data_IF_229908519498
#
_entry.id   IF_229908519498
#
_cell.length_a   1.000
_cell.length_b   1.000
_cell.length_c   1.000
_cell.angle_alpha   90.00
_cell.angle_beta   90.00
_cell.angle_gamma   90.00
#
_symmetry.space_group_name_H-M   'P 1'
#
loop_
_entity.id
_entity.type
_entity.pdbx_description
1 polymer ?
#
# COMPACT_ATOMS: atom_id res chain seq x y z
N UNK A 1 -3.69 -30.66 -11.33
CA UNK A 1 -3.09 -30.13 -9.54
C UNK A 1 -2.40 -31.16 -9.28
N UNK A 2 -1.19 -31.80 -8.89
CA UNK A 2 -0.75 -32.67 -7.96
C UNK A 2 -0.84 -32.63 -7.01
N UNK A 3 -1.15 -33.96 -6.33
CA UNK A 3 -1.21 -34.21 -4.57
C UNK A 3 -0.16 -34.82 -4.64
N UNK A 4 0.48 -34.59 -2.81
CA UNK A 4 1.20 -35.23 -2.38
C UNK A 4 0.84 -35.93 -1.48
N UNK A 5 0.17 -37.14 -0.95
CA UNK A 5 -0.30 -37.26 0.10
C UNK A 5 1.17 -37.73 1.17
N UNK A 6 1.59 -37.23 2.44
CA UNK A 6 2.11 -38.21 3.51
C UNK A 6 1.34 -38.18 4.44
N UNK A 7 2.00 -39.54 4.70
CA UNK A 7 1.46 -40.48 6.08
C UNK A 7 2.66 -39.99 7.07
N UNK A 8 1.89 -39.96 8.45
CA UNK A 8 2.96 -39.62 9.78
C UNK A 8 2.85 -40.39 10.93
N UNK A 9 2.92 -41.08 11.58
CA UNK A 9 2.82 -41.77 13.02
C UNK A 9 3.89 -40.76 13.87
N UNK A 10 2.53 -40.17 14.73
CA UNK A 10 2.92 -39.83 16.25
C UNK A 10 2.87 -40.85 17.46
N UNK A 11 4.35 -40.50 18.49
CA UNK A 11 3.89 -41.48 19.47
C UNK A 11 4.08 -40.24 20.67
N UNK A 12 2.77 -40.05 21.39
CA UNK A 12 2.86 -39.03 22.53
C UNK A 12 4.27 -39.72 23.46
N UNK A 13 4.40 -38.64 24.24
CA UNK A 13 5.46 -38.29 25.35
C UNK A 13 4.79 -37.61 26.65
N UNK A 14 4.66 -38.04 27.69
CA UNK A 14 4.51 -37.27 28.59
C UNK A 14 5.75 -36.62 29.09
N UNK A 15 5.15 -35.04 29.41
CA UNK A 15 6.55 -34.12 30.44
C UNK A 15 5.95 -33.76 31.23
N UNK A 16 6.02 -34.19 32.62
CA UNK A 16 5.34 -33.29 33.26
C UNK A 16 4.72 -32.43 33.99
N UNK A 17 3.07 -33.83 33.86
CA UNK A 17 2.15 -33.14 34.42
C UNK A 17 1.23 -32.44 33.63
N UNK A 18 1.71 -31.72 33.04
CA UNK A 18 0.81 -30.39 32.79
C UNK A 18 1.16 -30.13 31.04
N UNK A 19 2.48 -31.12 29.99
CA UNK A 19 2.46 -30.58 28.64
C UNK A 19 2.32 -32.13 28.21
N UNK A 20 1.60 -32.02 27.28
CA UNK A 20 1.96 -33.43 26.04
C UNK A 20 2.76 -33.00 24.74
N UNK A 21 4.15 -33.35 25.31
CA UNK A 21 4.61 -33.10 23.66
C UNK A 21 5.21 -34.40 22.55
N UNK A 22 4.53 -34.00 21.07
CA UNK A 22 4.59 -34.71 20.30
C UNK A 22 5.71 -35.11 19.53
N UNK A 23 6.27 -36.08 19.61
CA UNK A 23 7.59 -36.00 18.65
C UNK A 23 7.14 -36.28 17.19
N UNK A 24 7.46 -36.38 16.07
CA UNK A 24 7.85 -37.16 14.80
C UNK A 24 9.01 -37.74 15.21
N UNK A 25 9.04 -39.46 14.31
CA UNK A 25 10.37 -39.98 14.38
C UNK A 25 10.39 -40.19 12.86
N UNK A 26 11.46 -38.66 13.24
CA UNK A 26 12.80 -38.47 12.06
C UNK A 26 12.87 -36.77 12.29
N UNK A 27 14.13 -36.07 11.98
CA UNK A 27 14.51 -35.36 12.02
C UNK A 27 13.98 -33.76 12.45
N UNK A 28 12.62 -33.75 12.79
CA UNK A 28 11.74 -32.29 13.10
C UNK A 28 11.06 -32.33 14.21
N UNK A 29 11.65 -31.36 15.24
CA UNK A 29 10.93 -30.76 16.12
C UNK A 29 9.66 -30.05 16.09
N UNK A 30 8.84 -30.31 16.41
CA UNK A 30 7.48 -29.44 16.87
C UNK A 30 6.59 -29.57 17.33
N UNK A 31 7.10 -28.32 18.10
CA UNK A 31 6.35 -27.75 20.01
C UNK A 31 5.17 -27.33 19.85
N UNK A 32 4.14 -28.02 20.47
CA UNK A 32 2.99 -27.45 20.98
C UNK A 32 3.00 -27.07 22.10
N UNK A 33 1.93 -25.95 22.00
CA UNK A 33 1.70 -25.23 23.31
C UNK A 33 0.08 -24.86 23.66
N UNK A 34 -0.41 -25.75 24.57
CA UNK A 34 -1.77 -25.64 24.37
C UNK A 34 -2.02 -24.80 25.81
N UNK A 35 -2.66 -23.96 26.38
CA UNK A 35 -3.15 -23.49 28.00
C UNK A 35 -4.59 -24.11 28.01
N UNK A 36 -4.50 -24.37 28.87
CA UNK A 36 -5.98 -25.18 29.46
C UNK A 36 -6.81 -24.37 30.23
N UNK A 37 -7.65 -23.48 29.48
CA UNK A 37 -9.00 -23.13 29.69
C UNK A 37 -9.62 -22.24 28.96
N UNK A 38 -10.69 -22.68 28.46
CA UNK A 38 -11.94 -22.49 27.67
C UNK A 38 -11.79 -23.67 26.30
N UNK A 39 -12.68 -24.40 26.21
CA UNK A 39 -13.39 -25.19 25.05
C UNK A 39 -14.15 -24.28 24.56
N UNK A 40 -13.74 -24.05 22.87
CA UNK A 40 -14.56 -23.78 21.79
C UNK A 40 -14.21 -23.58 20.80
N UNK A 41 -14.25 -23.98 19.95
CA UNK A 41 -13.31 -24.16 18.68
C UNK A 41 -11.98 -23.13 18.17
N UNK A 42 -10.54 -23.33 18.42
CA UNK A 42 -9.62 -23.31 18.05
C UNK A 42 -8.96 -23.58 16.71
N UNK A 43 -8.79 -22.85 15.92
CA UNK A 43 -8.34 -22.53 14.74
C UNK A 43 -6.87 -22.45 15.20
N UNK A 44 -5.83 -23.65 14.97
CA UNK A 44 -4.46 -23.44 15.84
C UNK A 44 -3.57 -23.08 14.36
N UNK A 45 -3.16 -22.06 14.61
CA UNK A 45 -1.99 -21.28 13.48
C UNK A 45 -0.79 -21.98 13.78
N UNK A 46 0.23 -22.82 13.43
CA UNK A 46 0.92 -23.42 13.56
C UNK A 46 2.43 -23.49 12.01
N UNK A 47 2.92 -22.29 13.14
CA UNK A 47 4.28 -21.64 12.00
C UNK A 47 5.66 -23.08 12.47
N UNK A 48 5.43 -23.48 11.49
CA UNK A 48 6.48 -25.06 11.40
C UNK A 48 8.06 -24.00 10.90
N UNK A 49 8.75 -23.27 11.90
CA UNK A 49 10.45 -23.74 11.33
C UNK A 49 11.38 -24.84 10.93
N UNK A 50 11.14 -24.89 9.75
CA UNK A 50 12.09 -26.42 9.24
C UNK A 50 13.40 -25.42 9.01
N UNK A 51 14.55 -26.16 9.80
CA UNK A 51 15.49 -25.94 9.35
C UNK A 51 15.93 -27.42 9.21
N UNK A 52 16.35 -27.49 7.58
CA UNK A 52 16.99 -28.54 6.96
C UNK A 52 18.29 -28.81 7.23
N UNK A 53 18.65 -29.91 7.56
CA UNK A 53 20.18 -30.17 7.92
C UNK A 53 21.17 -29.62 7.02
N UNK A 54 21.86 -29.24 7.19
CA UNK A 54 22.96 -29.00 5.70
C UNK A 54 23.20 -30.37 5.61
N UNK A 55 23.16 -30.89 4.64
CA UNK A 55 23.80 -32.72 4.10
C UNK A 55 25.51 -32.22 4.13
N UNK A 56 26.43 -32.94 4.98
CA UNK A 56 27.33 -32.77 5.05
C UNK A 56 27.73 -33.87 3.84
N UNK A 57 28.42 -33.47 2.78
CA UNK A 57 28.99 -34.49 1.33
C UNK A 57 30.28 -34.57 1.73
N UNK A 58 30.41 -35.57 2.34
CA UNK A 58 31.73 -36.26 2.37
C UNK A 58 31.97 -36.75 1.00
N UNK A 59 32.90 -36.05 0.22
CA UNK A 59 33.74 -36.14 -1.01
C UNK A 59 35.10 -35.35 -0.98
N UNK A 60 35.87 -36.22 -1.10
CA UNK A 60 37.21 -35.80 -1.48
C UNK A 60 38.15 -34.83 -2.32
N UNK A 61 38.28 -33.68 -1.50
CA UNK A 61 39.56 -33.33 -1.87
C UNK A 61 39.17 -32.84 -2.70
N UNK A 62 38.80 -31.30 -3.06
CA UNK A 62 38.93 -29.99 -3.62
C UNK A 62 38.29 -28.33 -3.30
N UNK A 63 39.29 -27.63 -2.92
CA UNK A 63 38.28 -26.00 -2.50
C UNK A 63 37.58 -25.54 -3.48
N UNK A 64 36.61 -25.59 -3.30
CA UNK A 64 35.23 -24.35 -3.54
C UNK A 64 34.37 -23.89 -2.88
N UNK A 65 34.74 -22.45 -3.15
CA UNK A 65 34.14 -21.11 -2.97
C UNK A 65 32.49 -21.44 -2.29
N UNK A 66 32.12 -21.41 -1.08
CA UNK A 66 30.77 -21.46 -1.12
C UNK A 66 29.63 -20.32 -1.23
N UNK A 67 29.26 -20.56 -2.17
CA UNK A 67 28.21 -19.33 -1.88
C UNK A 67 26.78 -19.58 -1.54
N UNK A 68 26.70 -18.63 -0.43
CA UNK A 68 25.30 -18.90 0.84
C UNK A 68 23.92 -18.82 -0.37
N UNK A 69 23.44 -19.73 -0.18
CA UNK A 69 21.81 -19.82 -0.83
C UNK A 69 20.81 -19.60 -0.02
N UNK A 70 20.22 -18.82 -0.35
CA UNK A 70 19.21 -18.05 0.43
C UNK A 70 18.29 -19.13 0.39
N UNK A 71 18.08 -19.37 2.17
CA UNK A 71 17.28 -20.32 2.41
C UNK A 71 15.30 -19.61 1.88
N UNK A 72 14.35 -20.34 1.00
CA UNK A 72 13.42 -20.36 0.72
C UNK A 72 12.76 -20.15 1.67
N UNK A 73 11.79 -19.64 2.21
CA UNK A 73 11.25 -19.25 3.36
C UNK A 73 9.39 -20.07 2.90
N UNK A 74 9.13 -21.15 3.13
CA UNK A 74 7.93 -21.48 2.82
C UNK A 74 6.42 -21.87 4.08
N UNK A 75 5.18 -20.98 3.53
CA UNK A 75 4.17 -20.96 4.59
C UNK A 75 3.85 -21.93 4.33
N UNK A 76 2.58 -23.03 5.32
CA UNK A 76 2.20 -23.91 5.01
C UNK A 76 1.83 -23.74 6.45
N UNK A 77 0.24 -24.47 5.90
CA UNK A 77 -1.69 -23.69 6.91
C UNK A 77 -1.83 -25.13 6.67
N UNK A 78 -1.48 -25.91 8.31
CA UNK A 78 -2.25 -27.15 8.49
C UNK A 78 -3.55 -27.05 9.12
N UNK A 79 -4.35 -27.85 8.66
CA UNK A 79 -6.03 -27.80 9.33
C UNK A 79 -6.13 -28.94 9.78
N UNK A 80 -6.37 -29.46 10.94
CA UNK A 80 -6.72 -30.21 11.88
C UNK A 80 -8.56 -30.63 11.87
N UNK A 81 -8.72 -31.68 11.08
CA UNK A 81 -10.54 -32.27 10.48
C UNK A 81 -10.38 -33.04 12.01
N UNK A 82 -11.46 -32.97 13.25
CA UNK A 82 -11.46 -34.15 13.94
C UNK A 82 -12.69 -34.51 13.37
N UNK A 83 -12.07 -36.05 13.27
CA UNK A 83 -13.13 -37.28 12.50
C UNK A 83 -13.66 -37.83 13.76
N UNK A 84 -14.93 -37.19 14.08
CA UNK A 84 -15.47 -37.80 15.14
C UNK A 84 -16.53 -39.14 14.63
N UNK A 85 -15.84 -40.36 15.20
CA UNK A 85 -16.14 -41.80 14.81
C UNK A 85 -15.45 -42.69 15.81
N UNK A 86 -15.85 -42.88 16.58
CA UNK A 86 -15.83 -43.70 17.71
C UNK A 86 -14.55 -44.77 17.73
N UNK A 87 -13.98 -44.34 18.84
CA UNK A 87 -12.64 -44.71 19.35
C UNK A 87 -12.31 -46.15 19.02
N UNK A 88 -11.59 -46.73 18.48
CA UNK A 88 -10.70 -48.16 18.65
C UNK A 88 -9.17 -47.66 18.23
N UNK A 89 -8.22 -48.12 18.68
CA UNK A 89 -6.83 -47.56 18.22
C UNK A 89 -6.55 -48.39 17.62
N UNK A 90 -6.07 -48.03 16.46
CA UNK A 90 -4.73 -47.10 16.27
C UNK A 90 -5.37 -45.61 15.39
N UNK A 91 -5.98 -45.19 16.21
CA UNK A 91 -6.24 -43.85 14.69
C UNK A 91 -5.06 -42.90 14.50
N UNK A 92 -4.97 -43.03 13.09
CA UNK A 92 -4.03 -42.60 12.05
C UNK A 92 -4.58 -40.83 11.86
N UNK A 93 -3.50 -40.08 12.44
CA UNK A 93 -3.56 -38.89 11.87
C UNK A 93 -3.26 -38.35 10.49
N UNK A 94 -4.50 -38.27 9.62
CA UNK A 94 -3.60 -37.69 8.06
C UNK A 94 -3.79 -35.91 8.22
N UNK A 95 -2.05 -35.73 7.84
CA UNK A 95 -2.07 -34.32 7.80
C UNK A 95 -1.86 -34.05 6.57
N UNK A 96 -2.63 -33.24 5.70
CA UNK A 96 -2.88 -32.52 4.41
C UNK A 96 -2.21 -31.07 4.30
N UNK A 97 -1.20 -31.07 3.57
CA UNK A 97 -0.42 -30.08 3.22
C UNK A 97 -0.68 -29.35 2.31
N UNK A 98 -1.10 -27.99 2.39
CA UNK A 98 -1.14 -27.43 0.98
C UNK A 98 -0.54 -26.30 0.81
N UNK A 99 0.58 -27.05 -0.38
CA UNK A 99 0.82 -26.14 -1.29
C UNK A 99 0.35 -25.19 -1.80
N UNK A 100 0.06 -23.67 -0.99
CA UNK A 100 -0.75 -22.56 -1.71
C UNK A 100 0.06 -22.17 -3.30
N UNK A 101 -0.73 -22.27 -4.59
CA UNK A 101 -0.32 -21.90 -5.27
C UNK A 101 0.79 -20.04 -5.08
N UNK A 102 1.88 -20.57 -5.86
CA UNK A 102 2.84 -19.39 -6.18
C UNK A 102 1.72 -18.71 -6.33
N UNK A 103 1.08 -17.37 -5.38
CA UNK A 103 0.98 -15.96 -6.27
C UNK A 103 1.41 -15.56 -7.05
N UNK A 104 1.51 -15.65 -8.25
CA UNK A 104 1.75 -14.61 -9.41
C UNK A 104 0.90 -13.21 -9.01
N UNK A 105 1.47 -12.82 -8.23
CA UNK A 105 1.20 -11.23 -8.21
C UNK A 105 0.50 -11.13 -9.41
N UNK A 106 -0.83 -10.89 -9.38
CA UNK A 106 -1.35 -10.11 -10.37
C UNK A 106 -1.58 -8.64 -10.25
N UNK A 107 -1.07 -8.09 -11.41
CA UNK A 107 0.15 -6.44 -11.29
C UNK A 107 -1.49 -5.25 -10.69
N UNK A 108 -1.06 -4.91 -9.37
CA UNK A 108 -2.85 -4.33 -8.89
C UNK A 108 -3.34 -3.30 -9.52
N UNK A 109 -2.80 -3.10 -10.82
CA UNK A 109 -3.24 -1.85 -11.98
C UNK A 109 -4.40 -1.66 -12.69
N UNK A 110 -5.18 -1.54 -12.79
CA UNK A 110 -5.75 -0.03 -12.72
C UNK A 110 -5.95 -0.30 -10.69
N UNK A 111 -5.30 0.60 -10.11
CA UNK A 111 -6.11 0.88 -8.61
C UNK A 111 -7.37 1.70 -8.43
N UNK A 112 -8.06 1.09 -7.93
CA UNK A 112 -9.85 1.54 -7.88
C UNK A 112 -9.60 2.97 -7.34
N UNK A 113 -10.54 4.27 -7.67
CA UNK A 113 -10.56 4.87 -7.18
C UNK A 113 -11.08 5.11 -5.56
N UNK A 114 -11.05 5.92 -4.60
CA UNK A 114 -12.05 6.51 -3.66
C UNK A 114 -12.93 6.63 -4.29
N UNK A 115 -14.50 6.60 -3.77
CA UNK A 115 -15.18 7.45 -3.22
C UNK A 115 -15.36 9.13 -3.41
N UNK A 116 -16.07 9.76 -4.61
CA UNK A 116 -16.18 11.19 -4.72
C UNK A 116 -17.73 12.13 -4.90
N UNK A 117 -18.05 12.83 -5.11
CA UNK A 117 -19.38 13.62 -5.11
C UNK A 117 -18.97 14.37 -6.52
N UNK A 118 -20.04 14.92 -7.03
CA UNK A 118 -20.13 16.03 -8.13
C UNK A 118 -20.72 17.54 -7.57
N UNK A 119 -21.07 17.33 -6.36
CA UNK A 119 -21.45 18.42 -5.71
C UNK A 119 -20.11 19.44 -5.18
N UNK A 120 -20.71 20.92 -5.10
CA UNK A 120 -19.73 21.76 -4.87
C UNK A 120 -19.10 21.64 -3.33
N UNK A 121 -18.10 21.35 -2.90
CA UNK A 121 -17.34 21.09 -1.67
C UNK A 121 -17.55 22.52 -1.09
N UNK A 122 -17.40 23.32 -1.55
CA UNK A 122 -17.26 24.71 -1.01
C UNK A 122 -18.59 25.30 -0.13
N UNK A 123 -19.35 24.37 -0.49
CA UNK A 123 -20.92 24.46 -0.12
C UNK A 123 -21.71 23.81 1.00
N UNK A 124 -20.80 22.72 1.01
CA UNK A 124 -20.96 21.85 2.28
C UNK A 124 -20.41 22.40 3.30
N UNK A 125 -21.02 21.65 4.27
CA UNK A 125 -19.91 21.58 6.07
C UNK A 125 -19.09 20.97 5.78
N UNK A 126 -18.18 21.85 6.30
CA UNK A 126 -16.66 21.29 5.75
C UNK A 126 -16.00 19.91 6.47
N UNK A 127 -17.08 19.71 7.43
CA UNK A 127 -16.78 18.39 7.85
C UNK A 127 -16.85 17.06 7.57
N UNK A 128 -18.25 17.64 6.64
CA UNK A 128 -18.56 16.40 5.47
C UNK A 128 -18.00 16.50 4.67
N UNK A 129 -17.46 17.86 3.78
CA UNK A 129 -16.29 18.05 3.09
C UNK A 129 -15.20 17.23 3.39
N UNK A 130 -14.66 17.15 4.13
CA UNK A 130 -13.25 17.19 4.42
C UNK A 130 -13.02 15.25 4.05
N UNK A 131 -13.57 14.27 3.99
CA UNK A 131 -13.28 12.86 3.24
C UNK A 131 -13.74 13.05 2.08
N UNK A 132 -14.23 13.87 1.37
CA UNK A 132 -14.40 14.05 -0.06
C UNK A 132 -13.47 14.63 -0.52
N UNK A 133 -12.98 15.73 -0.18
CA UNK A 133 -11.28 16.25 -0.22
C UNK A 133 -10.36 15.81 -0.09
N UNK A 134 -10.17 15.17 0.67
CA UNK A 134 -8.98 14.14 0.64
C UNK A 134 -9.13 12.92 -0.32
N UNK A 135 -10.66 12.54 -0.63
CA UNK A 135 -10.79 11.53 -1.67
C UNK A 135 -10.31 11.88 -3.02
N UNK A 136 -10.66 13.17 -3.50
CA UNK A 136 -10.24 13.70 -4.59
C UNK A 136 -9.09 14.02 -4.78
N UNK A 137 -8.27 14.43 -3.85
CA UNK A 137 -6.64 14.74 -3.95
C UNK A 137 -5.81 13.51 -3.79
N UNK A 138 -6.49 11.98 -3.80
CA UNK A 138 -5.80 10.88 -3.41
C UNK A 138 -5.55 9.99 -4.72
N UNK A 139 -7.14 10.38 -5.41
CA UNK A 139 -7.69 10.09 -6.65
C UNK A 139 -6.84 10.38 -7.70
N UNK A 140 -6.52 11.96 -7.70
CA UNK A 140 -5.16 12.35 -8.37
C UNK A 140 -4.09 11.69 -8.44
N UNK A 141 -3.60 11.56 -7.31
CA UNK A 141 -2.35 10.96 -7.04
C UNK A 141 -2.69 9.56 -7.67
N UNK A 142 -3.51 8.79 -7.19
CA UNK A 142 -3.87 7.23 -8.43
C UNK A 142 -3.65 7.15 -9.58
N UNK A 143 -4.91 8.29 -10.31
CA UNK A 143 -4.67 8.53 -11.29
C UNK A 143 -3.44 8.62 -12.05
N UNK A 144 -2.37 9.63 -11.61
CA UNK A 144 -1.07 9.48 -12.23
C UNK A 144 -0.24 8.32 -11.93
N UNK A 145 -0.94 7.18 -10.86
CA UNK A 145 0.07 6.33 -10.93
C UNK A 145 -0.19 5.48 -12.00
N UNK A 146 -1.78 5.08 -12.48
CA UNK A 146 -2.29 4.36 -13.17
C UNK A 146 -2.32 4.63 -14.70
N UNK A 147 -1.74 5.70 -14.65
CA UNK A 147 -1.18 6.58 -16.12
C UNK A 147 0.42 6.25 -16.51
N UNK A 148 1.01 6.01 -15.31
CA UNK A 148 2.63 6.29 -15.37
C UNK A 148 2.61 4.65 -15.97
N UNK A 149 1.63 3.32 -15.39
CA UNK A 149 1.66 2.07 -15.78
C UNK A 149 1.47 1.55 -17.28
N UNK A 150 0.10 2.71 -17.13
CA UNK A 150 -0.12 2.31 -18.93
C UNK A 150 0.95 3.26 -20.09
N UNK A 151 1.49 4.29 -19.20
CA UNK A 151 2.42 4.57 -20.64
C UNK A 151 3.89 4.32 -20.70
N UNK A 152 4.66 3.83 -18.91
CA UNK A 152 5.81 3.71 -18.86
C UNK A 152 6.17 2.33 -20.16
N UNK A 153 5.93 1.32 -20.51
CA UNK A 153 6.34 0.10 -20.83
C UNK A 153 6.34 0.72 -22.48
N UNK A 154 5.45 1.73 -23.20
CA UNK A 154 5.86 2.19 -24.33
C UNK A 154 7.31 3.23 -24.83
N UNK A 155 8.04 3.33 -23.81
CA UNK A 155 9.19 4.24 -23.78
C UNK A 155 10.28 3.26 -23.70
N UNK A 156 10.87 2.59 -24.55
CA UNK A 156 12.68 1.86 -24.57
C UNK A 156 13.17 2.72 -24.30
N UNK A 157 14.87 1.89 -23.61
CA UNK A 157 15.79 3.01 -23.21
C UNK A 157 16.46 4.08 -24.33
N UNK A 158 16.09 3.85 -25.60
CA UNK A 158 17.01 4.98 -26.53
C UNK A 158 15.81 5.78 -27.24
N UNK A 159 14.42 5.62 -26.38
CA UNK A 159 13.21 6.62 -27.09
C UNK A 159 13.57 7.85 -26.36
N UNK A 160 13.96 9.22 -26.72
CA UNK A 160 14.51 10.18 -26.85
C UNK A 160 13.31 10.94 -25.27
N UNK A 161 12.10 10.43 -25.42
CA UNK A 161 11.47 11.21 -24.78
C UNK A 161 11.55 10.52 -23.04
N UNK A 162 11.91 9.38 -22.97
CA UNK A 162 12.40 8.16 -21.57
C UNK A 162 12.81 9.18 -21.11
N UNK A 163 13.85 10.13 -20.77
CA UNK A 163 14.50 10.57 -19.94
C UNK A 163 13.56 11.77 -19.53
N UNK A 164 12.53 12.52 -20.08
CA UNK A 164 11.16 13.62 -19.70
C UNK A 164 10.46 13.22 -18.82
N UNK A 165 9.67 11.71 -19.31
CA UNK A 165 9.30 10.97 -18.78
C UNK A 165 9.47 10.59 -17.70
N UNK A 166 10.96 10.07 -17.23
CA UNK A 166 11.26 9.63 -16.34
C UNK A 166 11.24 10.64 -15.03
N UNK A 167 12.14 12.31 -15.37
CA UNK A 167 12.43 13.08 -14.97
C UNK A 167 10.61 13.70 -14.39
N UNK A 168 9.25 13.32 -15.10
CA UNK A 168 8.07 13.34 -14.67
C UNK A 168 7.50 12.31 -13.44
N UNK A 169 7.61 11.45 -13.98
CA UNK A 169 7.74 10.26 -12.94
C UNK A 169 8.04 10.58 -11.63
N UNK A 170 9.47 11.18 -11.35
CA UNK A 170 10.26 11.89 -10.02
C UNK A 170 9.76 12.10 -9.18
N UNK A 171 8.99 13.24 -9.94
CA UNK A 171 8.46 14.38 -9.49
C UNK A 171 6.90 14.27 -9.19
N UNK A 172 5.95 13.10 -9.91
CA UNK A 172 5.01 12.94 -9.43
C UNK A 172 5.00 11.88 -8.00
N UNK A 173 6.10 11.34 -7.98
CA UNK A 173 6.17 10.43 -6.50
C UNK A 173 7.26 11.34 -5.83
N UNK A 174 7.48 12.34 -6.06
CA UNK A 174 7.68 13.51 -5.25
C UNK A 174 6.65 13.91 -4.39
N UNK A 175 5.35 14.65 -5.20
CA UNK A 175 4.56 15.16 -4.50
C UNK A 175 3.75 14.01 -3.56
N UNK A 176 3.62 12.96 -3.75
CA UNK A 176 2.97 12.12 -3.77
C UNK A 176 3.75 11.53 -1.89
N UNK A 177 4.88 11.77 -1.86
CA UNK A 177 6.23 11.96 -0.61
C UNK A 177 5.49 12.98 0.30
N UNK A 178 5.16 14.07 -0.28
CA UNK A 178 4.88 15.51 0.06
C UNK A 178 3.96 15.25 0.65
N UNK A 179 2.64 14.67 -0.20
CA UNK A 179 1.27 14.49 0.50
C UNK A 179 1.44 13.57 1.88
N UNK A 180 1.96 12.53 1.84
CA UNK A 180 1.96 11.61 2.73
C UNK A 180 2.18 12.28 3.98
N UNK A 181 3.26 13.36 4.26
CA UNK A 181 3.93 14.28 5.40
C UNK A 181 2.64 15.16 5.43
N UNK A 182 2.12 15.85 4.21
CA UNK A 182 0.90 16.83 4.71
C UNK A 182 -0.06 16.06 5.42
N UNK A 183 -0.83 15.18 5.05
CA UNK A 183 -1.49 14.46 5.78
C UNK A 183 -1.05 14.25 7.58
N UNK A 184 -0.23 13.88 7.69
CA UNK A 184 0.58 13.99 9.35
C UNK A 184 0.78 14.86 9.77
N UNK A 185 0.89 15.90 8.77
CA UNK A 185 0.95 17.91 9.12
C UNK A 185 -0.44 17.72 9.73
N UNK A 186 -1.38 17.83 9.01
CA UNK A 186 -2.93 17.90 9.13
C UNK A 186 -3.50 17.23 10.32
N UNK A 187 -3.23 15.94 10.69
CA UNK A 187 -3.79 15.41 11.65
C UNK A 187 -3.22 16.23 12.90
N UNK A 188 -1.70 16.24 13.28
CA UNK A 188 -0.97 16.50 14.19
C UNK A 188 -0.99 17.69 14.55
N UNK A 189 -1.13 18.59 13.34
CA UNK A 189 -1.17 20.27 14.03
C UNK A 189 -2.12 21.12 14.78
N UNK A 190 -2.16 21.54 15.49
CA UNK A 190 -3.26 22.32 16.88
C UNK A 190 -3.99 23.47 16.06
N UNK A 191 -5.13 23.32 15.98
CA UNK A 191 -6.07 23.98 15.59
C UNK A 191 -6.25 25.13 16.60
N UNK A 192 -7.45 26.25 15.56
CA UNK A 192 -7.17 27.76 16.80
C UNK A 192 -7.47 27.37 17.62
N UNK A 193 -8.45 26.33 18.44
CA UNK A 193 -8.69 26.04 19.96
C UNK A 193 -7.64 24.71 20.36
N UNK A 194 -6.50 24.84 19.90
CA UNK A 194 -5.46 24.00 20.41
C UNK A 194 -5.60 21.98 20.55
N UNK A 195 -6.87 21.95 19.87
CA UNK A 195 -7.01 20.63 19.64
C UNK A 195 -6.48 19.95 18.62
N UNK A 196 -6.55 19.17 18.66
CA UNK A 196 -5.00 18.15 16.95
C UNK A 196 -6.65 17.24 16.48
N UNK A 197 -6.52 16.65 15.33
CA UNK A 197 -7.41 16.00 14.94
C UNK A 197 -7.07 14.60 15.25
N UNK A 198 -5.65 14.39 15.57
CA UNK A 198 -5.79 12.78 16.26
C UNK A 198 -6.42 12.21 17.63
N UNK A 199 -6.29 13.49 18.42
CA UNK A 199 -6.73 13.22 19.55
C UNK A 199 -8.70 12.84 19.26
N UNK A 200 -9.24 13.85 17.96
CA UNK A 200 -10.72 13.04 17.90
C UNK A 200 -11.01 11.48 17.15
N UNK A 201 -9.90 11.43 15.98
CA UNK A 201 -10.21 10.10 15.27
C UNK A 201 -9.24 9.16 15.73
N UNK A 202 -8.10 9.48 16.73
CA UNK A 202 -7.17 8.75 16.88
C UNK A 202 -6.25 8.36 16.47
N UNK A 203 -5.31 7.04 16.69
CA UNK A 203 -3.98 6.59 15.70
C UNK A 203 -4.02 6.21 13.96
N UNK A 204 -5.49 5.73 13.69
CA UNK A 204 -5.67 5.85 12.43
C UNK A 204 -5.87 6.79 11.63
N UNK A 205 -6.04 7.37 11.75
CA UNK A 205 -5.72 8.78 10.71
C UNK A 205 -4.13 8.94 10.47
N UNK A 206 -3.40 8.53 11.12
CA UNK A 206 -2.13 8.67 10.91
C UNK A 206 -1.07 7.58 10.66
N UNK A 207 -1.46 6.29 10.23
CA UNK A 207 -0.55 4.86 10.07
C UNK A 207 0.42 5.45 9.71
N UNK A 208 1.46 4.38 10.34
CA UNK A 208 2.53 4.33 9.64
C UNK A 208 2.70 4.15 8.28
N UNK A 209 3.17 5.01 7.82
CA UNK A 209 3.87 5.30 6.30
C UNK A 209 5.08 5.14 6.15
N UNK A 210 6.14 4.92 6.93
CA UNK A 210 7.90 4.50 6.55
C UNK A 210 7.96 3.74 5.67
N UNK A 211 7.34 2.37 5.63
CA UNK A 211 7.79 1.59 4.19
C UNK A 211 7.33 1.35 3.59
N UNK A 212 6.16 2.44 3.29
CA UNK A 212 6.03 3.14 1.77
C UNK A 212 6.57 3.76 1.81
N UNK A 213 6.48 4.88 2.18
CA UNK A 213 7.62 6.03 1.89
C UNK A 213 9.50 5.60 1.75
N UNK A 214 9.89 4.41 2.17
CA UNK A 214 10.74 4.01 2.01
C UNK A 214 10.85 3.54 0.28
N UNK A 215 9.74 2.56 0.23
CA UNK A 215 9.50 2.11 -1.38
C UNK A 215 9.50 3.03 -2.25
N UNK A 216 8.81 4.15 -1.92
CA UNK A 216 8.53 5.36 -3.06
C UNK A 216 9.89 5.75 -3.57
N UNK A 217 10.47 6.08 -2.33
CA UNK A 217 12.12 6.74 -2.24
C UNK A 217 12.54 5.95 -3.19
N UNK A 218 12.99 4.72 -2.83
CA UNK A 218 14.03 4.03 -3.92
C UNK A 218 13.30 4.06 -4.74
N UNK A 219 12.18 4.22 -5.46
CA UNK A 219 11.73 3.99 -7.18
C UNK A 219 11.89 5.36 -7.53
N UNK A 220 11.83 6.10 -6.90
CA UNK A 220 11.70 7.90 -7.39
C UNK A 220 13.70 7.69 -7.57
N UNK A 221 14.75 7.35 -6.50
CA UNK A 221 16.00 7.59 -6.80
C UNK A 221 16.46 6.61 -7.98
N UNK A 222 15.75 5.28 -8.41
CA UNK A 222 16.34 4.80 -8.77
C UNK A 222 15.96 4.94 -10.80
N UNK A 223 15.50 6.16 -10.86
CA UNK A 223 14.66 6.62 -12.40
C UNK A 223 16.21 7.92 -12.46
N UNK A 224 17.28 7.73 -11.74
CA UNK A 224 18.36 8.48 -12.05
C UNK A 224 19.47 7.99 -12.69
N UNK A 225 19.57 6.27 -12.98
CA UNK A 225 20.27 5.80 -13.54
C UNK A 225 19.81 5.39 -14.82
N UNK A 226 19.01 5.78 -15.46
CA UNK A 226 18.71 5.21 -16.57
C UNK A 226 16.81 4.83 -16.47
N UNK A 227 16.20 4.56 -17.55
CA UNK A 227 14.91 4.35 -17.76
C UNK A 227 14.59 2.83 -18.66
N UNK A 228 13.99 2.49 -17.73
CA UNK A 228 13.48 1.04 -18.33
C UNK A 228 11.85 1.26 -17.40
N UNK A 229 10.93 1.05 -18.70
CA UNK A 229 9.75 1.07 -18.36
C UNK A 229 8.94 -0.20 -17.77
N UNK A 230 9.42 -1.72 -18.33
CA UNK A 230 8.84 -2.47 -17.64
C UNK A 230 9.36 -2.35 -16.07
N UNK A 231 10.62 -2.32 -15.26
CA UNK A 231 11.45 -2.66 -14.39
C UNK A 231 10.44 -1.47 -14.10
N UNK A 232 10.18 0.14 -14.29
CA UNK A 232 9.29 0.58 -13.67
C UNK A 232 8.00 0.67 -13.02
N UNK A 233 7.31 -0.40 -13.66
CA UNK A 233 5.55 -0.89 -13.67
C UNK A 233 6.34 -1.79 -12.43
N UNK A 234 7.21 -2.96 -12.39
CA UNK A 234 7.57 -3.70 -10.83
C UNK A 234 7.61 -3.17 -9.92
N UNK A 235 8.59 -2.18 -10.19
CA UNK A 235 8.91 -1.46 -8.83
C UNK A 235 7.47 -0.56 -8.46
N UNK A 236 6.47 0.01 -9.20
CA UNK A 236 5.75 0.82 -8.34
C UNK A 236 4.57 -0.47 -8.01
N UNK A 237 4.32 -1.67 -8.43
CA UNK A 237 3.69 -2.91 -7.87
C UNK A 237 4.26 -2.83 -6.62
N UNK A 238 5.26 -2.85 -6.10
CA UNK A 238 5.84 -3.03 -4.69
C UNK A 238 5.21 -2.63 -3.51
N UNK A 239 4.33 -1.11 -4.08
CA UNK A 239 4.04 0.12 -2.79
C UNK A 239 2.56 0.10 -3.43
N UNK A 240 2.14 -0.36 -4.68
CA UNK A 240 0.76 0.55 -4.94
C UNK A 240 -0.71 0.16 -4.33
N UNK A 241 -0.64 -0.93 -3.56
CA UNK A 241 -1.59 -1.78 -2.85
C UNK A 241 -1.83 -1.26 -1.52
N UNK A 242 -0.34 -1.39 -0.43
CA UNK A 242 -0.04 -0.77 0.73
C UNK A 242 -0.28 0.75 0.70
N UNK A 243 -0.15 1.61 -0.56
CA UNK A 243 -0.66 3.25 -0.40
C UNK A 243 -1.88 3.53 -0.75
N UNK A 244 -2.01 2.67 -1.52
CA UNK A 244 -3.84 2.78 -1.36
C UNK A 244 -4.72 2.41 0.12
N UNK A 245 -3.87 1.18 0.58
CA UNK A 245 -4.65 0.71 1.57
C UNK A 245 -4.28 1.50 3.03
N UNK A 246 -3.27 2.55 2.94
CA UNK A 246 -2.61 3.53 3.49
C UNK A 246 -4.22 4.64 3.63
N UNK A 247 -4.01 5.18 2.50
CA UNK A 247 -4.89 6.21 2.10
C UNK A 247 -6.66 6.05 2.41
N UNK A 248 -7.07 4.45 1.83
CA UNK A 248 -8.53 4.24 2.26
C UNK A 248 -8.37 4.38 3.91
N UNK A 249 -7.54 3.70 4.74
CA UNK A 249 -7.54 3.75 6.18
C UNK A 249 -7.62 5.32 6.31
N UNK A 250 -7.28 6.48 6.08
CA UNK A 250 -7.18 7.64 6.48
C UNK A 250 -8.27 8.41 6.18
N UNK A 251 -8.87 7.76 5.06
CA UNK A 251 -10.48 8.85 4.61
C UNK A 251 -10.89 7.80 5.62
N UNK A 252 -11.79 6.62 6.04
CA UNK A 252 -11.89 5.55 7.20
C UNK A 252 -12.27 6.22 8.04
N UNK A 253 -11.02 7.09 8.34
CA UNK A 253 -10.69 7.05 10.13
C UNK A 253 -11.60 8.67 10.33
N UNK A 254 -11.69 9.23 9.26
CA UNK A 254 -12.41 10.81 9.60
C UNK A 254 -13.89 10.42 9.74
N UNK A 255 -14.61 10.63 11.20
CA UNK A 255 -15.49 10.09 12.01
C UNK A 255 -16.52 11.12 11.54
N UNK A 256 -16.68 12.00 10.77
CA UNK A 256 -17.82 12.91 11.01
C UNK A 256 -18.47 14.08 11.86
N UNK A 257 -19.01 12.58 12.27
CA UNK A 257 -20.36 12.38 13.71
C UNK A 257 -19.35 12.67 15.26
N UNK A 258 -18.21 12.48 15.45
CA UNK A 258 -16.91 12.63 15.92
C UNK A 258 -16.49 13.84 16.07
N UNK A 259 -16.14 14.43 14.69
CA UNK A 259 -15.87 15.81 14.39
C UNK A 259 -16.63 16.61 14.58
N UNK A 260 -17.89 16.69 14.20
CA UNK A 260 -19.40 17.57 14.40
C UNK A 260 -18.95 17.94 15.70
N UNK A 261 -18.68 17.15 17.01
CA UNK A 261 -19.49 17.07 17.96
C UNK A 261 -18.10 17.96 19.01
N UNK A 262 -16.60 17.70 18.04
CA UNK A 262 -15.97 18.62 18.94
C UNK A 262 -15.12 19.86 18.14
N UNK A 263 -15.52 20.29 16.95
CA UNK A 263 -15.04 20.96 16.30
C UNK A 263 -16.23 21.70 15.54
N UNK A 264 -16.22 23.10 14.87
CA UNK A 264 -17.13 24.24 14.04
C UNK A 264 -17.10 24.07 12.91
N UNK A 265 -17.90 24.21 11.44
CA UNK A 265 -17.72 24.33 10.30
C UNK A 265 -16.08 25.08 10.10
N UNK A 266 -16.32 26.20 10.34
CA UNK A 266 -15.18 27.53 10.18
C UNK A 266 -13.80 26.80 10.88
N UNK A 267 -13.55 25.97 11.67
CA UNK A 267 -12.36 25.54 12.25
C UNK A 267 -11.71 24.57 11.64
N UNK A 268 -12.69 23.88 10.75
CA UNK A 268 -12.27 22.54 9.97
C UNK A 268 -12.11 23.52 8.58
N UNK A 269 -12.81 24.45 8.03
CA UNK A 269 -12.20 24.82 6.75
C UNK A 269 -11.20 25.83 7.09
N UNK A 270 -11.00 26.17 8.20
CA UNK A 270 -9.38 27.59 8.17
C UNK A 270 -8.54 26.26 7.98
N UNK A 271 -8.31 24.96 8.85
CA UNK A 271 -7.63 23.63 9.11
C UNK A 271 -7.05 23.54 7.56
N UNK A 272 -7.95 22.95 6.56
CA UNK A 272 -8.25 22.86 5.28
C UNK A 272 -7.51 23.78 4.92
N UNK A 273 -7.96 25.31 5.11
CA UNK A 273 -7.06 25.99 3.50
C UNK A 273 -5.69 26.28 4.70
N UNK A 274 -5.70 26.35 5.62
CA UNK A 274 -3.78 25.97 5.90
C UNK A 274 -3.22 25.10 5.34
N UNK A 275 -3.50 23.62 5.55
CA UNK A 275 -2.94 22.27 4.87
C UNK A 275 -2.51 22.62 3.23
N UNK A 276 -3.69 22.94 2.70
CA UNK A 276 -3.35 23.77 1.50
C UNK A 276 -2.59 24.21 1.28
N UNK A 277 -2.24 25.84 2.11
CA UNK A 277 -1.33 25.94 1.66
C UNK A 277 0.04 25.81 1.99
N UNK A 278 0.11 25.20 3.07
CA UNK A 278 1.23 24.57 3.19
C UNK A 278 1.64 23.56 2.61
N UNK A 279 0.76 22.73 1.56
CA UNK A 279 1.12 21.59 0.83
C UNK A 279 1.27 22.79 -0.57
N UNK A 280 0.88 23.83 -0.91
CA UNK A 280 1.53 24.32 -2.13
C UNK A 280 3.14 24.79 -1.78
N UNK A 281 3.41 25.03 -0.68
CA UNK A 281 4.69 25.95 -0.18
C UNK A 281 5.88 24.70 -0.11
N UNK A 282 5.22 23.37 -0.10
CA UNK A 282 6.43 22.12 0.16
C UNK A 282 6.38 21.87 -1.18
N UNK A 283 5.55 22.20 -2.68
CA UNK A 283 5.77 21.57 -4.23
C UNK A 283 6.06 22.84 -5.01
N UNK A 284 6.61 22.70 -6.01
CA UNK A 284 6.61 23.99 -7.28
C UNK A 284 5.63 23.66 -7.61
N UNK A 285 5.00 25.45 -7.89
CA UNK A 285 3.72 25.14 -8.33
C UNK A 285 3.66 25.58 -9.28
N UNK A 286 4.62 25.41 -10.22
CA UNK A 286 4.80 25.17 -11.66
C UNK A 286 4.31 24.01 -12.35
N UNK A 287 4.50 22.86 -11.73
CA UNK A 287 4.16 21.33 -11.45
C UNK A 287 2.75 20.72 -10.64
N UNK A 288 2.65 21.75 -9.31
CA UNK A 288 1.79 20.93 -8.53
C UNK A 288 0.20 21.56 -9.61
N UNK A 289 0.06 22.92 -9.66
CA UNK A 289 -1.22 23.43 -10.03
C UNK A 289 -1.77 22.69 -11.41
N UNK A 290 -0.69 22.25 -12.50
CA UNK A 290 -1.21 21.32 -13.88
C UNK A 290 -1.30 20.14 -13.70
N UNK A 291 -0.26 19.85 -12.78
CA UNK A 291 -0.49 18.55 -12.01
C UNK A 291 -1.64 17.51 -11.87
N UNK A 292 -2.42 18.46 -11.14
CA UNK A 292 -3.35 18.22 -10.07
C UNK A 292 -4.69 18.32 -11.79
N UNK A 293 -4.68 19.13 -12.07
CA UNK A 293 -6.00 19.90 -13.41
C UNK A 293 -5.38 18.91 -14.04
N UNK A 294 -4.69 18.26 -14.64
CA UNK A 294 -4.64 17.20 -15.81
C UNK A 294 -4.46 15.75 -15.56
N UNK A 295 -4.83 15.55 -14.00
CA UNK A 295 -5.21 14.24 -13.37
C UNK A 295 -6.39 14.06 -12.71
N UNK A 296 -7.38 15.19 -12.74
CA UNK A 296 -8.73 15.05 -12.11
C UNK A 296 -9.53 14.94 -13.27
N UNK A 297 -10.12 14.04 -13.21
CA UNK A 297 -11.56 13.58 -14.26
C UNK A 297 -12.55 14.65 -13.72
N UNK A 298 -12.99 15.79 -14.98
CA UNK A 298 -14.10 16.83 -14.24
C UNK A 298 -15.23 16.37 -14.39
N UNK A 299 -15.04 14.90 -14.96
CA UNK A 299 -16.97 14.68 -15.39
C UNK A 299 -17.11 13.95 -13.52
N UNK A 300 -16.30 13.62 -13.30
CA UNK A 300 -16.87 13.42 -11.62
C UNK A 300 -16.72 14.60 -11.23
N UNK A 301 -15.87 15.85 -10.83
CA UNK A 301 -16.86 16.97 -10.35
C UNK A 301 -16.04 17.82 -11.56
N UNK A 302 -17.04 18.88 -11.77
CA UNK A 302 -16.84 20.55 -12.44
C UNK A 302 -16.17 21.91 -11.41
N UNK A 303 -16.40 21.65 -9.79
CA UNK A 303 -16.05 22.05 -8.86
C UNK A 303 -14.99 21.69 -7.88
N UNK A 304 -14.08 20.74 -8.36
CA UNK A 304 -12.66 20.81 -7.44
C UNK A 304 -11.95 20.42 -9.03
N UNK A 305 -10.40 20.81 -8.96
CA UNK A 305 -10.29 21.47 -7.40
C UNK A 305 -10.68 22.87 -7.36
N UNK A 306 -11.03 23.58 -6.94
CA UNK A 306 -11.29 25.13 -7.02
C UNK A 306 -10.49 25.83 -7.50
N UNK A 307 -10.47 26.24 -8.48
CA UNK A 307 -9.13 27.49 -8.65
C UNK A 307 -9.93 28.73 -9.36
N UNK A 308 -9.41 29.87 -8.64
CA UNK A 308 -9.47 31.25 -8.99
C UNK A 308 -9.46 31.28 -10.64
N UNK A 309 -10.16 33.22 -10.62
CA UNK A 309 -9.62 33.20 -12.23
C UNK A 309 -8.25 33.38 -12.37
N UNK A 310 -7.27 34.14 -12.03
CA UNK A 310 -6.17 34.41 -11.83
C UNK A 310 -5.10 33.24 -11.75
N UNK A 311 -5.69 31.93 -10.61
CA UNK A 311 -5.51 30.58 -11.37
C UNK A 311 -5.13 30.38 -12.55
N UNK A 312 -6.49 30.10 -13.17
CA UNK A 312 -6.74 30.31 -14.33
C UNK A 312 -5.95 30.84 -15.64
N UNK A 313 -5.86 32.19 -15.43
CA UNK A 313 -4.50 33.33 -15.92
C UNK A 313 -3.72 33.09 -15.72
N UNK A 314 -2.89 32.58 -14.71
CA UNK A 314 -1.52 31.83 -14.75
C UNK A 314 -1.31 30.50 -14.72
N UNK A 315 -2.08 29.60 -15.49
CA UNK A 315 -1.96 28.13 -15.74
C UNK A 315 -1.42 28.09 -17.22
N UNK A 316 -1.93 29.11 -18.58
CA UNK A 316 -0.63 28.73 -19.19
C UNK A 316 1.12 29.18 -19.21
N UNK A 317 1.15 29.80 -18.28
CA UNK A 317 2.42 30.29 -17.86
C UNK A 317 3.67 29.64 -17.05
N UNK A 318 2.41 28.47 -16.11
CA UNK A 318 2.95 27.92 -14.99
C UNK A 318 3.58 26.02 -15.84
N UNK A 319 2.37 25.91 -17.26
CA UNK A 319 2.56 24.72 -17.88
C UNK A 319 3.66 25.06 -18.59
N UNK A 320 4.25 26.40 -19.67
CA UNK A 320 5.68 26.81 -19.90
C UNK A 320 6.92 25.63 -18.82
N UNK A 321 6.91 26.05 -18.03
CA UNK A 321 7.76 25.83 -17.43
C UNK A 321 8.60 23.99 -17.35
N UNK A 322 7.54 23.10 -17.34
CA UNK A 322 7.50 22.00 -17.67
C UNK A 322 6.96 21.06 -18.99
N UNK A 323 7.06 21.94 -20.02
CA UNK A 323 6.27 21.71 -21.25
C UNK A 323 6.21 20.05 -21.34
N UNK A 324 6.98 19.62 -21.34
CA UNK A 324 7.17 18.11 -22.29
C UNK A 324 6.70 17.38 -21.17
N UNK A 325 6.30 17.60 -20.05
CA UNK A 325 5.65 16.67 -18.77
C UNK A 325 4.09 16.62 -19.47
N UNK A 326 3.79 17.78 -19.81
CA UNK A 326 2.02 17.44 -20.36
C UNK A 326 1.93 16.77 -21.44
N UNK A 327 2.50 16.24 -21.99
CA UNK A 327 2.60 14.92 -22.83
C UNK A 327 2.13 13.75 -22.27
N UNK A 328 2.29 13.54 -20.92
CA UNK A 328 2.69 12.60 -20.32
C UNK A 328 1.02 12.05 -19.60
N UNK A 329 0.44 13.70 -19.82
CA UNK A 329 -1.07 13.24 -18.75
C UNK A 329 -1.88 12.62 -18.99
N UNK A 330 -3.08 12.46 -18.37
CA UNK A 330 -4.22 11.98 -19.13
C UNK A 330 -5.26 12.58 -19.42
N UNK A 331 -5.54 14.17 -18.99
CA UNK A 331 -6.12 15.18 -19.12
C UNK A 331 -5.08 16.43 -19.54
N UNK A 332 -5.92 17.67 -20.31
CA UNK A 332 -5.48 18.49 -20.97
C UNK A 332 -5.99 19.61 -19.54
N UNK A 333 -4.61 19.97 -18.95
CA UNK A 333 -4.85 21.02 -18.13
C UNK A 333 -5.85 21.92 -18.20
N UNK A 334 -5.85 22.38 -19.26
CA UNK A 334 -6.77 23.89 -19.61
C UNK A 334 -7.80 23.52 -19.54
N UNK A 335 -8.39 22.51 -20.85
CA UNK A 335 -9.42 22.14 -21.09
C UNK A 335 -10.46 21.55 -20.12
N UNK A 336 -9.24 20.12 -19.35
CA UNK A 336 -10.20 19.03 -19.33
C UNK A 336 -10.49 17.77 -20.14
N UNK A 337 -10.08 18.11 -21.00
CA UNK A 337 -10.56 16.67 -21.66
C UNK A 337 -9.54 15.79 -21.90
N UNK A 338 -9.91 14.89 -22.24
CA UNK A 338 -9.27 13.55 -21.70
C UNK A 338 -8.27 13.18 -23.53
N UNK A 339 -7.14 13.11 -22.99
CA UNK A 339 -6.11 12.68 -24.22
C UNK A 339 -5.64 11.36 -24.31
N UNK A 340 -5.46 11.21 -25.60
CA UNK A 340 -5.28 9.83 -26.06
C UNK A 340 -4.23 9.04 -25.22
#
# INVERSE_FOLDING_TARGET
MGYEERTWSLVPTMIDGFSVCMRLQNPLSITFCTNHNHYKECACLVAVHCRLPERQWEDNGQPQRQKAISGSRRLYILTLTPSVTQLSPPSILRIRVHTLPRCTSQMPFPLAPFPVTSADLMTLDARVALPLEMSFMKNVLLCGLNNVVTRAPKFGSADPRAAVFASYVSRMLDVILIHIRVDKHFFTTPMENGLVLTSVFGPACIPDSKGVCDKITRVRDSLKGGFDGKALVGKLGTFADELRALWQGQIAAVNVKALSAKQTDNEVRHATRNVVIYFASQCDPAFLLPFILSHHDRATSKFWPPTTPEGWAALPSLMKVHAGFWDFVPFDATTGAKKP
#
